data_IF_835485435722
#
_entry.id   IF_835485435722
#
_cell.length_a   1.000
_cell.length_b   1.000
_cell.length_c   1.000
_cell.angle_alpha   90.00
_cell.angle_beta   90.00
_cell.angle_gamma   90.00
#
_symmetry.space_group_name_H-M   'P 1'
#
loop_
_entity.id
_entity.type
_entity.pdbx_description
1 polymer ?
#
# COMPACT_ATOMS: atom_id res chain seq x y z
N UNK A 1 -30.05 7.36 0.38
CA UNK A 1 -29.01 8.40 -0.46
C UNK A 1 -29.01 7.71 -1.16
N UNK A 2 -28.61 7.94 -2.53
CA UNK A 2 -28.48 7.58 -3.54
C UNK A 2 -27.14 7.71 -4.50
N UNK A 3 -26.01 7.37 -4.38
CA UNK A 3 -24.50 7.56 -5.12
C UNK A 3 -24.65 7.49 -6.38
N UNK A 4 -24.29 8.36 -7.22
CA UNK A 4 -23.99 9.02 -8.78
C UNK A 4 -22.80 9.16 -8.70
N UNK A 5 -22.65 8.30 -10.11
CA UNK A 5 -21.22 8.37 -10.73
C UNK A 5 -21.38 9.71 -10.88
N UNK A 6 -19.81 9.99 -11.24
CA UNK A 6 -19.23 11.92 -11.20
C UNK A 6 -17.90 11.70 -12.07
N UNK A 7 -17.31 10.41 -12.22
CA UNK A 7 -15.86 10.25 -12.35
C UNK A 7 -15.83 10.84 -14.12
N UNK A 8 -16.43 10.74 -15.14
CA UNK A 8 -16.34 11.31 -16.20
C UNK A 8 -17.01 12.77 -16.61
N UNK A 9 -17.92 13.16 -15.56
CA UNK A 9 -18.55 14.59 -15.59
C UNK A 9 -17.35 15.40 -14.95
N UNK A 10 -16.58 14.82 -14.30
CA UNK A 10 -15.23 15.42 -13.46
C UNK A 10 -13.94 15.37 -13.78
N UNK A 11 -13.93 14.66 -15.30
CA UNK A 11 -12.60 14.64 -15.75
C UNK A 11 -11.53 13.66 -15.46
N UNK A 12 -12.17 12.10 -15.18
CA UNK A 12 -11.88 11.17 -14.59
C UNK A 12 -12.48 9.91 -15.40
N UNK A 13 -11.56 9.46 -16.64
CA UNK A 13 -11.64 9.22 -17.71
C UNK A 13 -11.13 7.73 -18.22
N UNK A 14 -9.99 7.17 -17.38
CA UNK A 14 -8.72 6.48 -17.60
C UNK A 14 -9.31 5.61 -16.85
N UNK A 15 -9.43 3.69 -17.51
CA UNK A 15 -9.74 2.66 -16.67
C UNK A 15 -8.29 2.08 -16.29
N UNK A 16 -8.44 1.64 -15.20
CA UNK A 16 -7.40 0.59 -14.57
C UNK A 16 -7.65 -0.62 -15.28
N UNK A 17 -6.43 -1.44 -15.35
CA UNK A 17 -6.32 -2.50 -16.53
C UNK A 17 -5.73 -3.52 -15.45
N UNK A 18 -6.08 -4.53 -15.12
CA UNK A 18 -5.12 -5.57 -14.55
C UNK A 18 -5.78 -6.85 -15.13
N UNK A 19 -4.69 -7.60 -15.58
CA UNK A 19 -4.42 -9.08 -16.76
C UNK A 19 -5.94 -8.53 -17.63
N UNK A 20 -5.41 -10.21 -18.20
CA UNK A 20 -6.75 -10.00 -19.66
C UNK A 20 -7.31 -11.31 -19.16
N UNK A 21 -6.86 -12.54 -18.57
CA UNK A 21 -7.32 -14.02 -18.69
C UNK A 21 -7.67 -13.95 -17.48
N UNK A 22 -6.73 -13.36 -16.20
CA UNK A 22 -7.06 -13.70 -14.75
C UNK A 22 -6.86 -15.24 -14.52
N UNK A 23 -6.05 -15.37 -14.98
CA UNK A 23 -5.16 -16.67 -14.79
C UNK A 23 -4.27 -16.78 -13.67
N UNK A 24 -3.62 -15.37 -12.72
CA UNK A 24 -2.64 -15.39 -11.85
C UNK A 24 -3.04 -14.88 -10.90
N UNK A 25 -2.84 -14.87 -9.79
CA UNK A 25 -3.47 -13.84 -8.91
C UNK A 25 -2.94 -12.39 -8.70
N UNK A 26 -1.97 -11.99 -9.32
CA UNK A 26 -1.53 -10.89 -9.71
C UNK A 26 -2.35 -10.14 -10.77
N UNK A 27 -3.45 -11.17 -11.82
CA UNK A 27 -4.05 -9.83 -12.48
C UNK A 27 -5.38 -9.95 -11.68
N UNK A 28 -5.34 -10.54 -10.80
CA UNK A 28 -6.60 -10.48 -9.88
C UNK A 28 -6.87 -9.26 -9.01
N UNK A 29 -5.94 -8.42 -9.22
CA UNK A 29 -5.52 -7.46 -7.76
C UNK A 29 -4.56 -6.45 -8.41
N UNK A 30 -4.86 -5.24 -7.95
CA UNK A 30 -4.59 -3.65 -8.61
C UNK A 30 -5.30 -2.91 -7.73
N UNK A 31 -4.78 -1.58 -8.12
CA UNK A 31 -4.94 -0.66 -7.82
C UNK A 31 -4.86 0.20 -6.13
N UNK A 32 -4.56 1.43 -6.08
CA UNK A 32 -4.51 2.48 -5.36
C UNK A 32 -4.41 3.60 -5.69
N UNK A 33 -5.34 4.51 -4.50
CA UNK A 33 -4.97 6.12 -4.61
C UNK A 33 -4.48 6.68 -3.44
N UNK A 34 -3.58 7.85 -3.54
CA UNK A 34 -3.62 8.84 -2.91
C UNK A 34 -4.08 10.44 -3.12
N UNK A 35 -4.36 10.77 -2.41
CA UNK A 35 -5.00 12.47 -2.16
C UNK A 35 -3.80 13.05 -1.58
N UNK A 36 -3.56 14.31 -2.13
CA UNK A 36 -2.36 14.76 -1.65
C UNK A 36 -2.58 16.26 -2.11
N UNK A 37 -2.34 17.47 -1.85
CA UNK A 37 -1.92 18.64 -3.04
C UNK A 37 -0.37 18.87 -3.36
N UNK A 38 -0.20 18.48 -4.11
CA UNK A 38 1.40 18.15 -5.15
C UNK A 38 2.02 18.86 -5.72
N UNK A 39 1.14 20.41 -5.67
CA UNK A 39 1.68 21.65 -6.28
C UNK A 39 1.08 23.23 -5.27
N UNK A 40 0.60 22.75 -4.25
CA UNK A 40 0.69 23.69 -3.22
C UNK A 40 -0.52 24.51 -3.48
N UNK A 41 -1.65 24.30 -3.95
CA UNK A 41 -2.71 25.60 -5.06
C UNK A 41 -3.68 25.74 -4.05
N UNK A 42 -3.71 24.51 -2.90
CA UNK A 42 -4.78 24.43 -1.75
C UNK A 42 -5.78 23.75 -2.04
N UNK A 43 -6.05 22.47 -3.68
CA UNK A 43 -6.76 21.84 -3.59
C UNK A 43 -5.77 20.75 -3.83
N UNK A 44 -7.19 19.59 -2.99
CA UNK A 44 -5.97 18.38 -3.22
C UNK A 44 -5.55 17.29 -4.64
N UNK A 45 -5.41 17.09 -4.74
CA UNK A 45 -5.26 16.23 -6.19
C UNK A 45 -5.63 14.87 -5.64
N UNK A 46 -5.29 13.93 -6.91
CA UNK A 46 -5.23 12.43 -7.13
C UNK A 46 -4.23 11.64 -8.04
N UNK A 47 -3.92 10.81 -7.41
CA UNK A 47 -3.04 9.99 -7.74
C UNK A 47 -3.65 8.65 -7.50
N UNK A 48 -3.55 8.13 -8.82
CA UNK A 48 -4.39 6.79 -9.34
C UNK A 48 -3.43 5.50 -9.75
N UNK A 49 -3.12 4.37 -9.11
CA UNK A 49 -2.10 3.42 -9.47
C UNK A 49 -2.98 2.21 -10.91
N UNK A 50 -2.02 2.04 -11.84
CA UNK A 50 -2.56 1.12 -12.97
C UNK A 50 -2.04 -0.07 -12.74
N UNK A 51 -2.41 -0.80 -13.48
CA UNK A 51 -1.92 -2.41 -13.49
C UNK A 51 -0.97 -2.80 -14.73
N UNK A 52 -0.99 -4.15 -15.01
CA UNK A 52 -0.37 -4.17 -15.98
C UNK A 52 -0.94 -6.05 -16.37
N UNK A 53 -0.62 -6.44 -17.20
CA UNK A 53 -1.06 -7.92 -18.39
C UNK A 53 0.60 -8.64 -18.33
N UNK A 54 0.51 -10.12 -17.91
CA UNK A 54 1.70 -11.24 -18.39
C UNK A 54 1.71 -11.31 -20.11
N UNK A 55 0.46 -10.91 -20.66
CA UNK A 55 -0.18 -11.31 -22.11
C UNK A 55 0.79 -9.54 -22.87
N UNK A 56 1.14 -9.11 -22.04
CA UNK A 56 2.01 -7.51 -22.89
C UNK A 56 1.03 -6.85 -23.52
N UNK A 57 1.13 -5.58 -24.02
CA UNK A 57 0.57 -4.37 -24.47
C UNK A 57 1.34 -4.23 -26.35
N UNK A 58 0.71 -3.64 -26.92
CA UNK A 58 1.10 -3.12 -28.27
C UNK A 58 1.88 -1.85 -27.73
N UNK A 59 3.19 -1.16 -28.15
CA UNK A 59 3.57 -0.09 -28.61
C UNK A 59 3.01 1.24 -28.23
N UNK A 60 3.08 1.88 -27.38
CA UNK A 60 2.35 2.92 -26.82
C UNK A 60 0.51 2.93 -26.09
N UNK A 61 0.33 1.24 -26.00
CA UNK A 61 -0.76 0.73 -25.22
C UNK A 61 -0.45 0.53 -23.64
N UNK A 62 0.70 0.52 -23.11
CA UNK A 62 0.37 0.27 -22.15
C UNK A 62 0.00 1.13 -21.02
N UNK A 63 -1.01 0.64 -20.19
CA UNK A 63 -1.33 1.60 -18.97
C UNK A 63 -0.69 2.01 -18.32
N UNK A 64 -0.79 3.13 -17.81
CA UNK A 64 0.35 3.91 -16.74
C UNK A 64 -0.65 4.41 -15.57
N UNK A 65 0.19 4.87 -14.64
CA UNK A 65 -0.55 5.68 -13.19
C UNK A 65 -0.60 6.68 -14.06
N UNK A 66 -1.73 7.34 -13.06
CA UNK A 66 -2.35 8.93 -13.53
C UNK A 66 -2.27 9.72 -12.68
N UNK A 67 -1.60 11.02 -12.47
CA UNK A 67 -1.21 12.09 -11.82
C UNK A 67 -2.80 13.24 -12.45
N UNK A 68 -3.16 13.24 -11.57
CA UNK A 68 -5.21 14.39 -11.73
C UNK A 68 -4.47 16.01 -10.86
N UNK A 69 -4.58 16.82 -11.20
CA UNK A 69 -4.74 18.14 -10.54
C UNK A 69 -5.67 18.57 -10.33
N UNK A 70 -6.72 18.63 -9.58
CA UNK A 70 -7.68 19.55 -9.07
C UNK A 70 -7.90 20.81 -9.18
N UNK A 71 -8.85 21.10 -9.90
CA UNK A 71 -8.98 22.33 -10.73
C UNK A 71 -10.41 22.99 -9.96
N UNK A 72 -10.33 23.09 -8.48
CA UNK A 72 -11.46 23.19 -8.01
C UNK A 72 -12.84 22.50 -8.22
N UNK A 73 -12.66 21.10 -8.31
CA UNK A 73 -13.60 20.01 -8.48
C UNK A 73 -13.67 19.19 -9.93
N UNK A 74 -12.86 19.93 -10.96
CA UNK A 74 -12.39 19.31 -12.17
C UNK A 74 -10.53 18.52 -12.16
N UNK A 75 -10.97 17.48 -12.57
CA UNK A 75 -9.46 16.82 -12.53
C UNK A 75 -8.54 16.89 -14.27
N UNK A 76 -7.57 17.68 -13.87
CA UNK A 76 -6.84 17.33 -15.35
C UNK A 76 -5.83 16.20 -15.40
N UNK A 77 -5.69 15.74 -15.80
CA UNK A 77 -4.40 14.78 -16.31
C UNK A 77 -2.96 15.61 -16.48
N UNK A 78 -2.40 15.36 -15.67
CA UNK A 78 -0.94 16.28 -15.30
C UNK A 78 0.37 14.83 -15.73
N UNK A 79 0.06 13.60 -15.59
CA UNK A 79 1.29 12.78 -15.26
C UNK A 79 2.14 12.51 -16.50
N UNK A 80 2.00 12.83 -17.38
CA UNK A 80 3.44 13.11 -18.72
C UNK A 80 3.61 14.89 -18.14
N UNK A 81 3.70 15.49 -17.76
CA UNK A 81 4.19 16.62 -17.16
C UNK A 81 4.88 16.82 -15.67
N UNK A 82 4.35 16.23 -15.18
CA UNK A 82 4.49 16.02 -13.44
C UNK A 82 5.75 14.88 -13.30
N UNK A 83 5.72 13.64 -14.65
CA UNK A 83 6.55 12.45 -14.78
C UNK A 83 6.90 11.44 -14.16
N UNK A 84 5.13 11.17 -13.80
CA UNK A 84 4.70 9.84 -12.63
C UNK A 84 4.08 9.17 -13.23
N UNK A 85 4.26 8.79 -14.60
CA UNK A 85 3.40 7.81 -14.96
C UNK A 85 4.27 6.76 -15.37
N UNK A 86 4.50 5.74 -13.86
CA UNK A 86 4.81 4.59 -13.89
C UNK A 86 3.66 3.45 -15.14
N UNK A 87 4.91 2.74 -16.05
CA UNK A 87 4.10 2.31 -16.61
C UNK A 87 4.13 0.05 -15.64
N UNK A 88 4.80 -0.12 -14.47
CA UNK A 88 4.94 -1.15 -14.12
C UNK A 88 3.60 -1.61 -13.57
N UNK A 89 3.30 -3.00 -12.52
CA UNK A 89 2.31 -3.25 -12.31
C UNK A 89 1.94 -2.61 -10.75
N UNK A 90 1.48 -1.39 -10.95
CA UNK A 90 1.35 -0.68 -9.70
C UNK A 90 0.26 -1.30 -8.82
N UNK A 91 0.07 -1.68 -7.37
CA UNK A 91 -0.55 -1.69 -6.59
C UNK A 91 -1.12 -0.46 -5.62
N UNK A 92 -0.10 -0.15 -4.38
CA UNK A 92 -0.97 0.68 -4.00
C UNK A 92 0.39 2.21 -3.86
N UNK A 93 -0.12 2.99 -3.67
CA UNK A 93 0.66 4.55 -2.74
C UNK A 93 0.43 5.05 -1.77
N UNK A 94 1.53 5.51 -0.87
CA UNK A 94 1.67 6.74 -0.44
C UNK A 94 2.38 7.92 -0.28
N UNK A 95 2.04 8.84 0.23
CA UNK A 95 2.32 10.63 -0.14
C UNK A 95 2.36 10.71 1.53
N UNK A 96 3.81 11.87 1.78
CA UNK A 96 4.38 12.17 2.66
C UNK A 96 5.80 12.73 2.14
N UNK A 97 6.23 14.17 3.07
CA UNK A 97 7.10 14.67 2.66
C UNK A 97 8.26 13.85 3.66
N UNK A 98 9.08 13.27 2.69
CA UNK A 98 10.23 12.64 3.20
C UNK A 98 11.15 12.86 3.77
N UNK A 99 11.49 13.96 3.00
CA UNK A 99 12.88 14.84 3.05
C UNK A 99 12.91 16.08 3.94
N UNK A 100 11.70 16.51 4.23
CA UNK A 100 11.54 17.57 4.91
C UNK A 100 11.82 18.85 4.00
N UNK A 101 11.40 18.46 2.87
CA UNK A 101 11.72 19.56 1.88
C UNK A 101 10.29 20.72 1.55
N UNK A 102 9.15 20.52 2.43
CA UNK A 102 8.37 21.16 2.07
C UNK A 102 6.82 20.78 1.30
N UNK A 103 7.46 19.69 0.30
CA UNK A 103 6.67 19.18 -0.88
C UNK A 103 6.45 17.43 -0.51
N UNK A 104 4.77 17.46 -1.01
CA UNK A 104 4.39 16.13 -0.45
C UNK A 104 5.26 15.11 -1.75
N UNK A 105 5.80 14.14 -1.44
CA UNK A 105 6.34 13.30 -2.51
C UNK A 105 5.86 11.95 -2.37
N UNK A 106 6.08 11.16 -3.26
CA UNK A 106 5.22 10.19 -3.30
C UNK A 106 5.76 8.55 -3.45
N UNK A 107 5.67 7.31 -2.93
CA UNK A 107 5.66 5.89 -3.08
C UNK A 107 4.85 5.33 -3.55
N UNK A 108 5.34 4.46 -4.50
CA UNK A 108 4.35 3.54 -5.37
C UNK A 108 4.76 2.61 -5.37
N UNK A 109 4.02 1.17 -4.77
CA UNK A 109 4.32 -0.17 -4.24
C UNK A 109 4.23 -1.03 -5.78
N UNK A 110 4.73 -1.60 -6.47
CA UNK A 110 4.75 -2.55 -7.53
C UNK A 110 4.56 -4.03 -7.41
N UNK A 111 4.02 -4.75 -8.28
CA UNK A 111 4.60 -6.21 -8.42
C UNK A 111 5.79 -6.04 -9.63
N UNK A 112 7.16 -6.41 -8.77
CA UNK A 112 8.34 -5.62 -8.95
C UNK A 112 8.93 -4.45 -8.42
N UNK A 113 9.50 -3.97 -8.84
CA UNK A 113 10.64 -2.55 -8.26
C UNK A 113 9.36 -1.75 -7.32
N UNK A 114 9.65 -1.52 -6.25
CA UNK A 114 8.61 0.24 -5.76
C UNK A 114 9.64 1.28 -6.76
N UNK A 115 8.57 2.00 -6.54
CA UNK A 115 9.09 3.55 -7.34
C UNK A 115 9.04 4.76 -5.94
N UNK A 116 9.86 6.04 -5.42
CA UNK A 116 9.74 6.80 -4.78
C UNK A 116 10.06 7.56 -5.81
N UNK A 117 9.08 8.68 -6.06
CA UNK A 117 9.32 10.15 -6.47
C UNK A 117 9.23 11.21 -5.88
N UNK A 118 10.99 11.89 -5.63
CA UNK A 118 10.90 13.01 -4.91
C UNK A 118 9.56 14.31 -5.84
N UNK A 119 9.29 15.40 -4.74
CA UNK A 119 8.46 16.43 -5.65
C UNK A 119 9.70 17.53 -5.98
N UNK A 120 10.07 17.98 -7.23
CA UNK A 120 10.73 19.30 -7.16
C UNK A 120 9.88 20.69 -6.81
N UNK A 121 8.91 20.68 -6.25
CA UNK A 121 8.61 22.15 -6.12
C UNK A 121 8.03 22.48 -7.30
N UNK A 122 8.39 22.00 -8.24
CA UNK A 122 8.11 22.82 -9.85
C UNK A 122 6.87 22.41 -10.81
N UNK A 123 5.90 21.03 -9.84
CA UNK A 123 4.83 20.62 -10.62
C UNK A 123 5.28 19.61 -11.03
N UNK A 124 6.73 18.80 -10.67
CA UNK A 124 7.40 17.84 -11.63
C UNK A 124 7.72 16.76 -10.09
N UNK A 125 8.13 15.24 -10.47
CA UNK A 125 8.86 14.61 -9.61
C UNK A 125 9.71 14.21 -10.51
N UNK A 126 11.45 13.56 -9.71
CA UNK A 126 12.21 12.70 -9.89
C UNK A 126 11.84 11.37 -9.64
N UNK A 127 12.47 10.33 -10.20
CA UNK A 127 12.01 8.91 -9.63
C UNK A 127 14.41 9.12 -8.58
N UNK A 128 13.68 8.72 -7.62
CA UNK A 128 14.57 8.99 -6.36
C UNK A 128 15.13 7.39 -5.92
N UNK A 129 14.27 6.41 -6.33
CA UNK A 129 14.39 5.70 -6.20
C UNK A 129 15.84 4.69 -5.26
N UNK A 130 16.83 4.77 -6.41
CA UNK A 130 17.92 3.65 -6.65
C UNK A 130 18.42 4.63 -5.52
N UNK A 131 19.18 5.46 -5.66
CA UNK A 131 19.28 6.80 -4.58
C UNK A 131 18.89 6.41 -3.15
N UNK A 132 17.73 6.79 -3.05
CA UNK A 132 17.16 6.32 -1.57
C UNK A 132 17.64 4.99 -1.37
N UNK A 133 17.84 4.22 -1.96
CA UNK A 133 17.70 2.35 -1.47
C UNK A 133 16.24 2.11 -0.93
N UNK A 134 14.80 2.36 -1.89
CA UNK A 134 13.55 1.62 -1.58
C UNK A 134 13.59 1.16 -2.21
N UNK A 135 13.99 0.48 -3.18
CA UNK A 135 13.05 0.03 -4.58
C UNK A 135 13.17 -1.43 -4.24
N UNK A 136 12.48 -1.88 -3.04
CA UNK A 136 12.28 -3.26 -2.75
C UNK A 136 11.64 -4.45 -4.44
N UNK A 137 11.86 -5.34 -4.64
CA UNK A 137 11.58 -5.79 -5.89
C UNK A 137 10.41 -7.41 -5.90
N UNK A 138 9.99 -7.12 -4.87
CA UNK A 138 9.23 -8.38 -4.20
C UNK A 138 7.91 -7.97 -4.72
N UNK A 139 6.70 -8.43 -4.14
CA UNK A 139 5.25 -7.87 -4.58
C UNK A 139 4.83 -6.90 -3.23
N UNK A 140 4.67 -5.71 -3.32
CA UNK A 140 4.60 -4.62 -2.78
C UNK A 140 3.18 -4.33 -2.77
N UNK A 141 1.95 -4.43 -1.63
CA UNK A 141 1.06 -4.16 -1.36
C UNK A 141 0.51 -2.50 -0.92
N UNK A 142 0.25 -2.46 0.17
CA UNK A 142 0.34 -1.44 0.89
C UNK A 142 1.22 -0.61 1.54
N UNK A 143 1.30 0.32 1.52
CA UNK A 143 2.82 0.94 2.14
C UNK A 143 2.57 2.17 2.92
N UNK A 144 3.17 2.38 3.78
CA UNK A 144 2.79 3.79 5.05
C UNK A 144 4.32 4.69 5.49
N UNK A 145 4.42 5.66 5.06
CA UNK A 145 4.94 6.43 6.19
C UNK A 145 4.55 6.95 7.61
N UNK A 146 5.57 7.04 8.70
CA UNK A 146 5.60 7.47 10.15
C UNK A 146 6.76 7.36 10.86
N UNK A 147 6.90 8.31 11.66
CA UNK A 147 7.42 8.58 12.01
C UNK A 147 7.92 7.88 13.66
N UNK A 148 8.45 6.74 13.56
CA UNK A 148 8.59 5.41 14.55
C UNK A 148 9.36 5.85 15.40
N UNK A 149 10.67 6.15 14.93
CA UNK A 149 11.45 6.73 16.30
C UNK A 149 11.66 7.97 16.81
N UNK A 150 10.65 9.15 16.48
CA UNK A 150 10.15 10.24 16.57
C UNK A 150 11.56 10.97 16.49
N UNK A 151 12.46 11.06 15.35
CA UNK A 151 13.75 11.96 15.08
C UNK A 151 13.14 12.58 14.36
N UNK A 152 12.07 12.80 13.22
CA UNK A 152 11.09 13.91 12.74
C UNK A 152 11.39 13.61 11.28
N UNK A 153 11.99 12.34 10.78
CA UNK A 153 12.38 12.02 9.23
C UNK A 153 10.89 10.72 9.14
N UNK A 154 10.34 10.97 8.36
CA UNK A 154 9.37 9.55 8.37
C UNK A 154 9.84 8.31 7.37
N UNK A 155 9.61 7.36 8.47
CA UNK A 155 10.10 6.07 7.48
C UNK A 155 9.36 5.78 7.00
N UNK A 156 9.21 4.19 6.50
CA UNK A 156 8.46 3.92 5.16
C UNK A 156 8.24 2.05 5.68
N UNK A 157 7.25 2.31 5.75
CA UNK A 157 7.20 0.41 5.63
C UNK A 157 6.29 0.11 4.48
N UNK A 158 6.52 -1.12 3.97
CA UNK A 158 5.78 -1.59 2.78
C UNK A 158 5.35 -3.18 2.75
N UNK A 159 4.20 -3.57 3.38
CA UNK A 159 3.90 -4.71 2.78
C UNK A 159 4.20 -5.44 1.73
N UNK A 160 4.48 -6.83 1.79
CA UNK A 160 4.41 -7.64 0.56
C UNK A 160 3.39 -9.02 0.75
N UNK A 161 2.96 -9.50 -0.49
CA UNK A 161 1.75 -10.26 -0.46
C UNK A 161 2.14 -11.65 -0.63
N UNK A 162 2.51 -11.80 -2.22
CA UNK A 162 3.21 -13.34 -2.32
C UNK A 162 4.46 -13.38 -2.97
N UNK A 163 5.30 -14.59 -2.71
CA UNK A 163 6.79 -15.07 -3.41
C UNK A 163 5.96 -15.46 -4.93
N UNK A 164 5.88 -15.00 -5.57
CA UNK A 164 5.04 -15.62 -6.40
C UNK A 164 6.25 -15.79 -7.38
N UNK A 165 6.31 -17.06 -8.49
CA UNK A 165 6.55 -16.96 -9.49
C UNK A 165 5.89 -17.79 -10.39
N UNK A 166 6.03 -18.00 -11.88
CA UNK A 166 5.03 -18.46 -13.14
C UNK A 166 5.11 -19.76 -13.29
N UNK A 167 6.36 -20.77 -12.82
CA UNK A 167 6.54 -22.04 -12.53
C UNK A 167 6.42 -22.43 -11.24
N UNK A 168 5.82 -21.47 -10.44
CA UNK A 168 5.44 -22.44 -9.01
C UNK A 168 3.63 -23.03 -9.15
N UNK A 169 4.04 -24.65 -9.06
CA UNK A 169 2.95 -25.25 -8.75
C UNK A 169 2.51 -25.44 -6.96
N UNK A 170 0.92 -24.87 -6.65
CA UNK A 170 0.56 -25.32 -5.80
C UNK A 170 0.12 -26.21 -5.26
N UNK A 171 0.84 -26.70 -4.01
CA UNK A 171 0.50 -27.98 -3.70
C UNK A 171 -1.11 -28.39 -3.20
N UNK A 172 -2.17 -27.37 -2.99
CA UNK A 172 -3.01 -27.67 -3.17
C UNK A 172 -4.58 -27.22 -4.68
N UNK A 173 -5.40 -27.96 -5.05
CA UNK A 173 -6.31 -27.72 -6.15
C UNK A 173 -6.99 -26.77 -5.34
N UNK A 174 -6.43 -25.52 -6.62
CA UNK A 174 -7.45 -24.08 -6.68
C UNK A 174 -8.59 -24.28 -7.54
N UNK A 175 -9.47 -24.03 -6.75
CA UNK A 175 -10.77 -24.33 -6.81
C UNK A 175 -11.45 -23.24 -5.83
N UNK A 176 -12.78 -22.46 -6.36
CA UNK A 176 -13.55 -21.71 -5.86
C UNK A 176 -14.68 -22.36 -6.30
N UNK A 177 -15.80 -23.03 -5.03
CA UNK A 177 -16.98 -23.20 -4.84
C UNK A 177 -16.92 -24.81 -6.34
N UNK A 178 -16.05 -25.24 -6.25
CA UNK A 178 -15.31 -26.18 -7.14
C UNK A 178 -15.24 -26.02 -8.71
N UNK A 179 -14.82 -24.68 -9.22
CA UNK A 179 -14.65 -24.28 -9.79
C UNK A 179 -13.19 -24.19 -9.88
N UNK A 180 -12.75 -24.49 -11.17
CA UNK A 180 -11.11 -24.07 -11.01
C UNK A 180 -10.25 -22.82 -11.20
N UNK A 181 -10.38 -21.85 -10.48
CA UNK A 181 -9.93 -20.78 -10.92
C UNK A 181 -7.86 -21.13 -10.56
N UNK A 182 -7.48 -19.44 -10.70
CA UNK A 182 -6.05 -19.00 -10.45
C UNK A 182 -5.91 -19.28 -8.41
N UNK A 183 -4.41 -19.81 -8.81
CA UNK A 183 -4.60 -19.94 -6.94
C UNK A 183 -4.43 -18.74 -6.00
N UNK A 184 -5.40 -18.85 -5.15
CA UNK A 184 -5.40 -17.79 -4.11
C UNK A 184 -3.88 -17.85 -3.36
N UNK A 185 -4.00 -16.60 -2.34
CA UNK A 185 -3.11 -16.88 -0.98
C UNK A 185 -2.74 -18.10 -0.49
N UNK A 186 -3.88 -18.48 0.19
CA UNK A 186 -3.37 -20.32 1.19
C UNK A 186 -2.86 -21.15 0.20
N UNK A 187 -2.95 -20.89 -1.28
CA UNK A 187 -1.90 -22.11 -2.24
C UNK A 187 -0.86 -21.44 -2.85
N UNK A 188 -0.20 -20.05 -2.73
CA UNK A 188 1.36 -19.72 -2.84
C UNK A 188 2.15 -19.70 -1.34
N UNK A 189 3.00 -18.88 -2.04
CA UNK A 189 4.13 -18.66 -0.90
C UNK A 189 4.30 -17.46 0.09
N UNK A 190 3.80 -17.10 0.54
CA UNK A 190 3.92 -15.45 1.94
C UNK A 190 5.19 -14.69 1.60
N UNK A 191 5.45 -13.28 1.34
CA UNK A 191 6.78 -12.74 0.61
C UNK A 191 6.99 -11.85 2.38
N UNK A 192 7.75 -11.72 2.51
CA UNK A 192 8.22 -10.92 4.14
C UNK A 192 8.20 -9.83 3.04
N UNK A 193 7.65 -8.60 4.30
CA UNK A 193 7.02 -7.37 4.41
C UNK A 193 8.80 -6.63 4.67
N UNK A 194 8.97 -5.05 4.30
CA UNK A 194 10.20 -4.44 4.48
C UNK A 194 9.66 -3.19 5.15
N UNK A 195 10.84 -2.98 6.17
CA UNK A 195 10.49 -2.05 6.95
C UNK A 195 11.79 -0.96 6.59
N UNK A 196 11.79 0.41 6.06
CA UNK A 196 12.83 1.40 6.18
C UNK A 196 13.24 2.48 7.01
N UNK A 197 14.21 2.60 7.60
CA UNK A 197 14.48 3.68 8.55
C UNK A 197 14.74 4.84 7.67
N UNK A 198 14.16 5.93 8.32
CA UNK A 198 14.89 7.15 7.24
C UNK A 198 16.17 7.54 7.79
N UNK A 199 17.30 8.24 6.91
CA UNK A 199 18.98 8.47 8.07
C UNK A 199 18.45 9.77 7.92
N UNK A 200 17.69 10.32 7.28
CA UNK A 200 17.79 12.10 7.51
C UNK A 200 18.40 12.69 6.26
N UNK A 201 19.21 11.99 5.10
CA UNK A 201 19.83 12.66 4.23
C UNK A 201 19.27 12.30 2.96
N UNK A 202 17.78 12.00 2.70
CA UNK A 202 16.98 11.61 1.80
C UNK A 202 17.36 10.10 1.11
N UNK A 203 17.57 9.24 1.97
CA UNK A 203 18.48 8.33 1.96
C UNK A 203 17.61 7.16 3.08
N UNK A 204 17.25 5.91 2.91
CA UNK A 204 17.03 4.81 3.86
C UNK A 204 17.81 3.52 4.20
N UNK A 205 17.77 3.23 5.11
CA UNK A 205 18.33 2.22 5.73
C UNK A 205 17.07 0.71 5.76
N UNK A 206 17.33 0.03 4.98
CA UNK A 206 16.66 -1.62 5.71
C UNK A 206 16.87 -1.81 7.03
N UNK A 207 15.52 -1.94 7.90
CA UNK A 207 15.91 -1.74 8.78
C UNK A 207 14.64 -2.62 10.06
N UNK A 208 13.82 -3.76 9.04
CA UNK A 208 13.00 -5.16 9.57
C UNK A 208 13.52 -5.82 10.44
N UNK A 209 14.64 -6.12 10.65
CA UNK A 209 15.03 -7.11 11.59
C UNK A 209 15.98 -5.78 12.98
N UNK A 210 15.83 -5.13 13.11
CA UNK A 210 16.46 -4.14 13.78
C UNK A 210 15.29 -3.65 14.41
N UNK A 211 14.37 -3.38 13.56
CA UNK A 211 13.13 -2.76 14.39
C UNK A 211 12.21 -4.12 15.05
N UNK A 212 12.87 -5.05 15.13
CA UNK A 212 12.18 -6.58 15.39
C UNK A 212 11.11 -6.84 14.38
N UNK A 213 10.81 -6.19 13.39
CA UNK A 213 9.42 -6.70 12.73
C UNK A 213 9.91 -8.12 11.53
N UNK A 214 11.38 -8.55 11.82
CA UNK A 214 11.34 -10.09 11.41
C UNK A 214 10.51 -11.30 11.69
N UNK A 215 10.00 -12.06 11.27
CA UNK A 215 8.98 -12.84 12.15
C UNK A 215 8.76 -14.07 10.88
N UNK A 216 7.64 -14.91 10.96
CA UNK A 216 6.95 -15.41 9.60
C UNK A 216 6.20 -14.33 8.87
N UNK A 217 6.17 -14.94 7.67
CA UNK A 217 5.65 -14.23 6.35
C UNK A 217 4.09 -14.55 6.43
N UNK A 218 3.24 -13.02 6.16
CA UNK A 218 2.03 -13.45 5.95
C UNK A 218 1.49 -12.18 4.34
N UNK A 219 0.87 -12.40 4.17
CA UNK A 219 0.09 -11.93 3.04
C UNK A 219 -0.39 -10.39 3.17
N UNK A 220 0.42 -9.94 3.00
CA UNK A 220 0.12 -8.56 3.85
C UNK A 220 -0.31 -7.86 2.22
N UNK A 221 -1.06 -7.00 3.00
CA UNK A 221 -2.17 -6.05 1.94
C UNK A 221 -2.12 -4.79 2.63
N UNK A 222 -2.56 -3.91 3.71
CA UNK A 222 -2.37 -3.06 3.86
C UNK A 222 -1.24 -3.06 5.09
N UNK A 223 -0.54 -1.15 5.43
CA UNK A 223 -0.23 -1.10 6.49
C UNK A 223 -0.15 -0.10 7.06
N UNK A 224 -0.37 0.39 8.54
CA UNK A 224 -1.21 2.11 8.98
C UNK A 224 -0.40 2.28 10.12
N UNK A 225 0.48 3.37 10.17
CA UNK A 225 0.94 3.67 11.45
C UNK A 225 -0.27 4.60 12.38
N UNK A 226 -0.24 4.20 13.62
CA UNK A 226 -1.08 4.70 14.34
C UNK A 226 -0.99 4.93 15.80
N UNK A 227 -1.48 5.76 16.73
CA UNK A 227 -1.31 5.22 18.70
C UNK A 227 -1.88 5.01 19.05
N UNK A 228 -2.46 3.52 18.94
CA UNK A 228 -2.92 2.80 19.62
C UNK A 228 -3.50 2.77 21.28
N UNK A 229 -2.08 3.04 21.32
CA UNK A 229 -2.68 2.69 23.26
C UNK A 229 -1.94 4.43 23.45
N UNK A 230 -2.24 5.53 23.16
CA UNK A 230 -2.43 6.96 23.45
C UNK A 230 -1.17 6.96 24.17
N UNK A 231 0.04 6.42 24.10
CA UNK A 231 1.54 6.42 24.96
C UNK A 231 2.55 7.16 23.63
N UNK A 232 1.90 8.02 22.67
CA UNK A 232 2.48 9.15 21.69
C UNK A 232 3.59 8.57 20.94
N UNK A 233 3.61 7.09 20.64
CA UNK A 233 4.66 6.94 19.77
C UNK A 233 3.89 5.68 18.72
N UNK A 234 4.38 6.30 17.23
CA UNK A 234 3.84 5.44 16.42
C UNK A 234 3.89 4.12 16.68
N UNK A 235 2.74 2.74 16.55
CA UNK A 235 2.50 1.73 16.49
C UNK A 235 2.30 1.27 14.99
N UNK A 236 2.27 0.23 14.67
CA UNK A 236 1.90 -0.50 13.27
C UNK A 236 1.15 -1.57 13.42
N UNK A 237 0.27 -1.24 12.75
CA UNK A 237 -0.81 -2.36 12.30
C UNK A 237 -0.89 -3.14 10.96
N UNK A 238 -0.57 -4.00 10.64
CA UNK A 238 -0.59 -4.74 9.12
C UNK A 238 -1.70 -5.77 9.43
N UNK A 239 -2.37 -5.64 7.98
CA UNK A 239 -3.70 -6.16 7.43
C UNK A 239 -2.94 -7.27 6.71
N UNK A 240 -3.39 -8.55 7.03
CA UNK A 240 -2.97 -9.53 6.05
C UNK A 240 -4.23 -10.13 5.94
N UNK A 241 -3.84 -10.84 4.38
CA UNK A 241 -5.24 -11.72 3.84
C UNK A 241 -4.78 -12.92 3.97
N UNK A 242 -6.10 -13.85 4.48
CA UNK A 242 -6.54 -15.24 4.85
C UNK A 242 -5.09 -15.57 5.77
N UNK A 243 -4.35 -14.92 6.25
CA UNK A 243 -3.54 -14.88 7.62
C UNK A 243 -3.74 -13.94 8.51
N UNK A 244 -3.27 -14.16 9.79
CA UNK A 244 -3.39 -13.36 11.35
C UNK A 244 -3.07 -12.14 10.78
N UNK A 245 -3.88 -10.85 11.24
CA UNK A 245 -3.45 -9.30 10.91
C UNK A 245 -2.18 -9.79 12.06
N UNK A 246 -1.39 -8.31 12.14
CA UNK A 246 -0.30 -8.08 12.90
C UNK A 246 -0.72 -6.51 13.55
N UNK A 247 -0.48 -6.40 14.86
CA UNK A 247 -0.32 -5.11 15.60
C UNK A 247 0.98 -5.20 16.59
N UNK A 248 1.73 -4.20 15.72
CA UNK A 248 3.15 -3.72 16.45
C UNK A 248 3.45 -2.91 17.42
N UNK A 249 3.23 -3.03 18.48
CA UNK A 249 3.04 -2.15 19.61
C UNK A 249 4.65 -1.73 19.87
N UNK A 250 4.92 -0.05 19.40
CA UNK A 250 6.07 0.55 19.72
C UNK A 250 6.83 -0.04 21.03
N UNK A 251 8.08 0.20 21.39
CA UNK A 251 8.70 -0.45 22.65
C UNK A 251 9.31 0.69 23.30
N UNK A 252 9.43 1.77 22.19
CA UNK A 252 9.98 3.36 22.96
C UNK A 252 11.45 2.93 22.75
N UNK A 253 12.17 1.65 22.38
CA UNK A 253 13.06 1.98 22.28
C UNK A 253 14.24 1.18 20.87
N UNK A 254 13.42 1.62 19.86
CA UNK A 254 14.20 1.54 18.74
C UNK A 254 13.52 0.54 17.66
N UNK A 255 12.42 -0.23 18.51
CA UNK A 255 11.85 -2.14 18.19
C UNK A 255 10.31 -1.82 18.06
N UNK A 256 9.77 -2.86 17.56
CA UNK A 256 8.27 -3.16 17.97
C UNK A 256 8.24 -4.85 18.85
N UNK A 257 7.03 -4.90 19.32
CA UNK A 257 6.17 -6.06 19.59
C UNK A 257 5.25 -6.67 19.13
N UNK A 258 5.09 -7.59 18.44
CA UNK A 258 3.61 -8.13 17.99
C UNK A 258 2.98 -8.56 18.84
N UNK A 259 1.63 -7.88 18.95
CA UNK A 259 0.85 -8.19 19.83
C UNK A 259 -1.12 -8.42 19.50
N UNK A 260 -1.03 -8.75 18.48
CA UNK A 260 -2.03 -8.94 17.30
C UNK A 260 -3.10 -9.62 18.04
N UNK A 261 -2.81 -10.95 18.72
CA UNK A 261 -3.35 -11.59 19.47
C UNK A 261 -4.24 -11.23 20.72
N UNK A 262 -3.66 -10.71 21.66
CA UNK A 262 -3.59 -9.92 22.41
C UNK A 262 -4.32 -8.94 22.68
N UNK A 263 -4.56 -8.48 21.75
CA UNK A 263 -4.60 -6.86 21.36
C UNK A 263 -6.52 -6.81 20.46
N UNK A 264 -6.58 -8.52 20.35
CA UNK A 264 -7.94 -9.17 19.54
C UNK A 264 -8.06 -8.50 18.11
N UNK A 265 -6.79 -8.74 17.35
CA UNK A 265 -7.37 -8.04 15.87
C UNK A 265 -6.50 -9.17 14.89
N UNK A 266 -5.72 -10.07 15.60
CA UNK A 266 -5.39 -10.86 14.82
C UNK A 266 -6.26 -12.09 13.99
N UNK A 267 -7.47 -12.14 14.50
CA UNK A 267 -8.76 -12.78 14.17
C UNK A 267 -10.04 -12.65 14.51
N UNK A 268 -10.83 -13.43 13.97
CA UNK A 268 -12.54 -12.72 14.21
C UNK A 268 -12.88 -13.51 15.62
N UNK A 269 -14.20 -12.96 16.24
CA UNK A 269 -14.46 -13.32 16.96
C UNK A 269 -14.85 -14.85 17.48
N UNK A 270 -14.31 -15.93 16.40
CA UNK A 270 -14.62 -17.04 16.66
C UNK A 270 -12.75 -18.32 16.77
N UNK A 271 -12.12 -16.81 16.25
CA UNK A 271 -10.89 -17.47 16.30
C UNK A 271 -10.05 -17.44 14.66
N UNK A 272 -10.41 -17.72 13.72
CA UNK A 272 -10.58 -17.75 12.53
C UNK A 272 -9.88 -16.76 11.75
N UNK A 273 -8.99 -16.99 10.76
CA UNK A 273 -8.22 -15.89 10.35
C UNK A 273 -9.28 -15.07 9.17
N UNK A 274 -8.98 -14.41 8.94
CA UNK A 274 -9.74 -13.29 7.65
C UNK A 274 -9.14 -12.65 6.10
N UNK A 275 -9.47 -12.88 5.15
CA UNK A 275 -8.74 -12.21 4.01
C UNK A 275 -8.77 -10.47 4.13
N UNK A 276 -8.31 -9.84 5.06
CA UNK A 276 -8.03 -8.34 5.43
C UNK A 276 -7.41 -7.56 4.44
N UNK A 277 -8.10 -7.04 3.58
CA UNK A 277 -8.15 -5.59 2.13
C UNK A 277 -7.66 -4.84 2.85
N UNK A 278 -8.06 -4.13 4.35
CA UNK A 278 -7.98 -2.68 4.13
C UNK A 278 -8.08 -2.46 5.70
N UNK A 279 -7.15 -1.73 6.15
CA UNK A 279 -7.65 -0.77 7.73
C UNK A 279 -7.87 0.28 7.83
N UNK A 280 -8.37 1.46 8.69
CA UNK A 280 -8.41 2.87 8.74
C UNK A 280 -8.50 2.93 10.21
N UNK A 281 -7.42 3.53 10.73
CA UNK A 281 -7.77 4.43 11.98
C UNK A 281 -8.26 5.98 12.21
N UNK A 282 -9.43 5.85 13.08
CA UNK A 282 -10.12 7.22 13.54
C UNK A 282 -10.57 6.98 15.01
N UNK A 283 -10.80 8.17 15.51
CA UNK A 283 -11.44 8.54 17.12
C UNK A 283 -13.34 8.05 16.18
N UNK A 284 -13.83 7.60 16.14
CA UNK A 284 -15.18 7.21 15.64
C UNK A 284 -16.15 7.44 16.35
N UNK A 285 -16.15 7.56 17.84
CA UNK A 285 -16.86 7.59 18.95
C UNK A 285 -16.65 8.99 20.01
N UNK A 286 -15.36 9.97 19.44
CA UNK A 286 -14.97 11.29 19.98
C UNK A 286 -14.85 10.98 21.18
N UNK A 287 -13.85 9.56 21.97
CA UNK A 287 -13.49 9.73 22.84
C UNK A 287 -11.92 10.07 23.65
N UNK A 288 -11.40 10.68 22.21
CA UNK A 288 -9.92 10.34 22.43
C UNK A 288 -9.33 9.66 21.93
N UNK A 289 -9.36 8.19 21.95
CA UNK A 289 -8.60 7.43 21.39
C UNK A 289 -8.88 6.77 19.75
N UNK A 290 -8.06 6.24 19.32
CA UNK A 290 -8.03 5.61 17.82
C UNK A 290 -8.53 4.39 18.35
N UNK A 291 -9.76 4.11 16.99
CA UNK A 291 -10.17 3.03 16.60
C UNK A 291 -9.92 2.49 15.54
N UNK A 292 -9.53 1.16 15.65
CA UNK A 292 -9.51 0.72 14.17
C UNK A 292 -10.73 -0.12 13.77
N UNK A 293 -10.84 -0.08 12.24
CA UNK A 293 -11.54 -0.52 11.31
C UNK A 293 -10.76 -1.50 10.31
N UNK A 294 -11.28 -2.54 10.30
CA UNK A 294 -10.50 -3.58 9.54
C UNK A 294 -11.69 -3.97 8.30
N UNK A 295 -11.53 -3.94 7.20
CA UNK A 295 -12.33 -4.79 6.13
C UNK A 295 -11.72 -6.42 5.50
N UNK A 296 -12.91 -6.75 5.75
CA UNK A 296 -12.58 -8.28 5.30
C UNK A 296 -12.92 -8.91 3.93
N UNK A 297 -12.62 -10.08 2.85
CA UNK A 297 -12.96 -10.81 2.17
C UNK A 297 -14.70 -10.68 1.96
N UNK A 298 -15.46 -11.26 0.71
CA UNK A 298 -16.66 -11.17 0.76
C UNK A 298 -16.98 -12.29 1.71
N UNK A 299 -18.31 -12.15 2.54
CA UNK A 299 -18.51 -13.47 2.99
C UNK A 299 -18.30 -13.33 4.75
N UNK A 300 -17.15 -12.55 5.00
CA UNK A 300 -16.30 -12.57 6.25
C UNK A 300 -16.49 -11.26 6.79
N UNK A 301 -16.57 -11.42 8.44
CA UNK A 301 -17.15 -10.10 8.89
C UNK A 301 -15.87 -8.78 9.13
N UNK A 302 -16.32 -7.57 8.62
CA UNK A 302 -15.61 -6.38 9.28
C UNK A 302 -15.54 -6.14 10.81
N UNK A 303 -15.37 -5.66 11.21
CA UNK A 303 -14.90 -5.42 12.86
C UNK A 303 -14.25 -3.76 13.20
#
# INVERSE_FOLDING_TARGET
MQFVDQAATVGLTQPNVSGTDQSYIVEGMMGGAAFFDYDRDGDVDLYVTNGSSFAGFATGEHPANQLYRNDGGRFADVTVVAGVGDTSWSMGCAAADYDNDGHTDLYVTNFGRNTLYRNLGSGRFADVTTEAGVGDAGWGTGASFGDYDRDGDVDLYVANYVDFSLDYESPIPCLWKNVKVYCGPVGLLPAADVFYRNNGDGTFSEWTKQAGLQGEKFYGMSALFGDYDNDGWPDLIVANDSTPNLLFRNLQDGRFAEEALMAGVAYSGEGVTQGCMGAAWGDYDNDGLFDLFVTNFADEYNA
#
